data_IF_779392140419
#
_entry.id   IF_779392140419
#
_cell.length_a   1.000
_cell.length_b   1.000
_cell.length_c   1.000
_cell.angle_alpha   90.00
_cell.angle_beta   90.00
_cell.angle_gamma   90.00
#
_symmetry.space_group_name_H-M   'P 1'
#
loop_
_entity.id
_entity.type
_entity.pdbx_description
1 polymer ?
#
# COMPACT_ATOMS: atom_id res chain seq x y z
N UNK A 1 25.74 10.33 6.74
CA UNK A 1 25.41 9.72 4.99
C UNK A 1 24.94 9.14 4.58
N UNK A 2 24.71 8.81 3.64
CA UNK A 2 23.21 8.20 3.04
C UNK A 2 23.46 7.40 2.68
N UNK A 3 23.20 6.13 3.33
CA UNK A 3 23.42 4.10 3.50
C UNK A 3 22.64 3.96 1.89
N UNK A 4 22.09 4.19 1.28
CA UNK A 4 21.15 3.95 0.37
C UNK A 4 21.39 4.43 -1.17
N UNK A 5 22.11 3.70 -1.95
CA UNK A 5 22.41 3.95 -3.47
C UNK A 5 20.78 4.85 -3.95
N UNK A 6 21.12 5.67 -4.53
CA UNK A 6 20.51 6.71 -5.41
C UNK A 6 19.79 6.03 -6.39
N UNK A 7 19.93 5.11 -7.15
CA UNK A 7 19.28 3.63 -8.07
C UNK A 7 17.96 2.80 -7.22
N UNK A 8 18.01 2.91 -5.48
CA UNK A 8 17.20 2.69 -5.01
C UNK A 8 15.64 3.54 -4.66
N UNK A 9 16.21 4.88 -5.01
CA UNK A 9 15.10 5.23 -4.65
C UNK A 9 14.13 6.06 -5.82
N UNK A 10 14.68 5.75 -7.00
CA UNK A 10 13.81 6.44 -7.89
C UNK A 10 12.72 5.33 -8.41
N UNK A 11 11.53 5.98 -8.65
CA UNK A 11 10.28 5.01 -8.55
C UNK A 11 10.56 4.45 -10.20
N UNK A 12 11.20 4.26 -11.26
CA UNK A 12 11.21 4.43 -12.38
C UNK A 12 12.47 3.45 -12.76
N UNK A 13 12.99 3.09 -11.39
CA UNK A 13 14.29 1.89 -11.73
C UNK A 13 14.38 1.32 -10.24
N UNK A 14 13.52 0.89 -9.61
CA UNK A 14 13.75 0.49 -8.26
C UNK A 14 13.65 -0.70 -8.52
N UNK A 15 14.78 -1.56 -8.51
CA UNK A 15 15.03 -3.18 -8.29
C UNK A 15 13.65 -3.43 -7.29
N UNK A 16 13.53 -4.87 -7.17
CA UNK A 16 12.62 -5.25 -6.44
C UNK A 16 12.95 -5.06 -4.50
N UNK A 17 11.97 -5.81 -4.22
CA UNK A 17 12.10 -5.75 -2.48
C UNK A 17 13.78 -6.45 -2.26
N UNK A 18 14.71 -5.70 -1.92
CA UNK A 18 15.81 -6.36 -1.19
C UNK A 18 15.76 -6.88 0.12
N UNK A 19 15.53 -8.12 0.08
CA UNK A 19 15.83 -9.05 1.49
C UNK A 19 17.08 -9.07 2.35
N UNK A 20 17.58 -9.02 3.43
CA UNK A 20 18.88 -8.65 3.73
C UNK A 20 19.47 -9.66 4.85
N UNK A 21 20.48 -10.31 5.14
CA UNK A 21 20.21 -11.66 6.21
C UNK A 21 21.57 -11.13 7.56
N UNK A 22 21.62 -10.52 8.16
CA UNK A 22 22.65 -10.26 8.67
C UNK A 22 23.15 -11.80 9.91
N UNK A 23 24.30 -12.01 9.38
CA UNK A 23 24.90 -13.64 10.56
C UNK A 23 25.80 -12.92 11.65
N UNK A 24 25.78 -13.35 12.72
CA UNK A 24 26.87 -12.63 13.68
C UNK A 24 26.96 -11.18 14.22
N UNK A 25 27.56 -11.16 15.03
CA UNK A 25 27.57 -9.81 15.87
C UNK A 25 28.40 -9.17 15.08
N UNK A 26 29.01 -8.67 13.85
CA UNK A 26 30.03 -8.45 12.93
C UNK A 26 29.62 -7.49 12.03
N UNK A 27 28.32 -7.63 11.40
CA UNK A 27 27.63 -7.10 10.71
C UNK A 27 27.27 -5.83 11.03
N UNK A 28 26.91 -4.84 9.61
CA UNK A 28 26.08 -3.41 9.99
C UNK A 28 24.67 -3.78 10.16
N UNK A 29 24.42 -4.15 11.27
CA UNK A 29 22.71 -4.18 10.82
C UNK A 29 21.95 -3.15 10.76
N UNK A 30 22.24 -1.54 10.47
CA UNK A 30 21.64 -0.67 10.39
C UNK A 30 21.67 -0.20 9.30
N UNK A 31 23.41 -0.50 8.52
CA UNK A 31 23.08 -0.05 6.65
C UNK A 31 21.96 -1.34 6.20
N UNK A 32 22.04 -2.47 6.89
CA UNK A 32 21.44 -3.63 5.51
C UNK A 32 19.53 -3.36 6.11
N UNK A 33 19.12 -3.09 7.50
CA UNK A 33 18.01 -2.76 7.62
C UNK A 33 17.65 -1.58 6.49
N UNK A 34 18.64 -0.16 6.55
CA UNK A 34 17.83 0.71 5.87
C UNK A 34 18.01 0.23 4.36
N UNK A 35 18.89 -0.66 3.96
CA UNK A 35 18.48 -1.01 2.55
C UNK A 35 17.88 -1.99 1.98
N UNK A 36 16.85 -2.80 3.50
CA UNK A 36 16.01 -3.19 3.21
C UNK A 36 14.52 -2.55 3.01
N UNK A 37 14.87 -1.61 4.27
CA UNK A 37 13.49 -0.68 4.51
C UNK A 37 13.26 0.51 2.99
N UNK A 38 14.34 0.33 2.14
CA UNK A 38 14.71 1.49 1.22
C UNK A 38 13.89 0.82 0.06
N UNK A 39 13.79 -0.34 0.23
CA UNK A 39 13.19 -1.34 -1.30
C UNK A 39 12.48 -1.96 -1.00
N UNK A 40 11.74 -1.68 0.17
CA UNK A 40 10.36 -3.05 0.75
C UNK A 40 10.58 -4.01 1.22
N UNK A 41 11.82 -4.38 1.15
CA UNK A 41 12.00 -5.53 1.77
C UNK A 41 12.38 -5.68 3.20
N UNK A 42 12.76 -7.10 3.51
CA UNK A 42 12.87 -7.44 5.25
C UNK A 42 14.31 -7.46 5.75
N UNK A 43 14.89 -6.81 6.83
CA UNK A 43 16.18 -7.22 7.20
C UNK A 43 15.78 -8.37 8.63
N UNK A 44 16.69 -9.32 8.20
CA UNK A 44 16.63 -10.55 8.89
C UNK A 44 17.73 -10.53 10.21
N UNK A 45 17.77 -10.56 11.50
CA UNK A 45 19.31 -11.07 12.18
C UNK A 45 19.35 -12.84 12.50
N UNK A 46 20.53 -13.14 12.43
CA UNK A 46 20.36 -14.58 12.36
C UNK A 46 21.51 -14.54 13.48
N UNK A 47 21.17 -15.31 14.82
CA UNK A 47 22.27 -15.39 16.16
C UNK A 47 22.84 -16.69 15.81
N UNK A 48 22.00 -17.78 15.05
CA UNK A 48 22.69 -19.32 15.42
C UNK A 48 23.10 -20.01 13.99
N UNK A 49 24.01 -20.28 13.61
CA UNK A 49 23.58 -21.09 12.55
C UNK A 49 22.76 -22.12 11.80
N UNK A 50 22.24 -22.57 13.10
CA UNK A 50 20.78 -23.66 12.88
C UNK A 50 20.46 -22.69 12.63
N UNK A 51 19.52 -21.53 12.25
CA UNK A 51 18.41 -20.67 12.10
C UNK A 51 18.51 -20.14 11.16
N UNK A 52 19.93 -20.80 10.31
CA UNK A 52 20.19 -19.71 9.30
C UNK A 52 19.09 -20.53 8.28
N UNK A 53 18.66 -21.92 7.99
CA UNK A 53 17.93 -22.33 7.23
C UNK A 53 16.62 -22.23 7.46
N UNK A 54 15.96 -22.06 8.36
CA UNK A 54 14.86 -21.34 8.78
C UNK A 54 14.20 -20.21 8.32
N UNK A 55 15.26 -19.12 8.43
CA UNK A 55 15.43 -17.85 7.99
C UNK A 55 15.19 -17.94 6.41
N UNK A 56 16.24 -18.56 6.06
CA UNK A 56 15.94 -18.98 4.43
C UNK A 56 14.64 -19.17 3.89
N UNK A 57 14.27 -20.41 4.35
CA UNK A 57 12.68 -20.86 3.98
C UNK A 57 11.63 -20.01 4.41
N UNK A 58 11.95 -19.08 5.56
CA UNK A 58 10.69 -18.69 5.65
C UNK A 58 10.74 -17.13 4.63
N UNK A 59 11.69 -16.85 4.50
CA UNK A 59 12.09 -15.86 3.08
C UNK A 59 11.53 -15.89 1.80
N UNK A 60 11.98 -17.66 1.86
CA UNK A 60 11.58 -18.17 0.29
C UNK A 60 10.13 -17.95 0.15
N UNK A 61 10.00 -18.65 1.16
CA UNK A 61 8.21 -19.12 1.47
C UNK A 61 7.12 -17.65 1.39
N UNK A 62 7.85 -16.76 1.66
CA UNK A 62 7.50 -15.30 1.56
C UNK A 62 7.06 -14.85 0.07
N UNK A 63 8.13 -15.00 -0.38
CA UNK A 63 8.19 -14.72 -1.59
C UNK A 63 7.59 -15.28 -3.13
N UNK A 64 6.99 -16.76 -1.99
CA UNK A 64 6.75 -17.54 -2.93
C UNK A 64 5.37 -17.49 -2.55
N UNK A 65 4.74 -16.66 -1.53
CA UNK A 65 3.62 -16.63 -1.30
C UNK A 65 2.87 -15.05 -2.07
N UNK A 66 3.57 -14.39 -2.57
CA UNK A 66 3.36 -13.34 -3.46
C UNK A 66 2.66 -13.28 -4.27
N UNK A 67 0.58 -13.02 -3.74
CA UNK A 67 -0.31 -13.25 -5.01
C UNK A 67 -0.17 -12.22 -5.88
N UNK A 68 -0.33 -10.51 -5.40
CA UNK A 68 -0.29 -9.47 -6.01
C UNK A 68 1.00 -8.47 -6.03
N UNK A 69 0.93 -8.35 -7.30
CA UNK A 69 2.32 -7.06 -7.48
C UNK A 69 1.66 -6.12 -8.30
N UNK A 70 2.11 -4.84 -8.27
CA UNK A 70 2.07 -3.27 -8.31
C UNK A 70 0.19 -3.34 -7.85
N UNK A 71 0.31 -2.98 -7.48
CA UNK A 71 -1.16 -2.57 -6.62
C UNK A 71 -1.41 -1.38 -6.54
N UNK A 72 -1.45 -0.25 -7.00
CA UNK A 72 -2.29 1.10 -6.90
C UNK A 72 -3.74 0.69 -6.54
N UNK A 73 -3.99 1.55 -5.38
CA UNK A 73 -5.63 1.89 -5.03
C UNK A 73 -5.73 2.91 -5.63
N UNK A 74 -7.04 2.68 -6.29
CA UNK A 74 -7.15 4.45 -6.48
C UNK A 74 -8.32 4.59 -5.99
N UNK A 75 -8.68 5.90 -5.35
CA UNK A 75 -9.98 6.26 -4.48
C UNK A 75 -10.67 7.91 -5.60
N UNK A 76 -11.95 7.44 -5.75
CA UNK A 76 -12.36 8.33 -6.61
C UNK A 76 -13.68 8.82 -6.29
N UNK A 77 -13.78 10.21 -5.37
CA UNK A 77 -14.78 11.07 -5.27
C UNK A 77 -16.13 10.94 -6.35
N UNK A 78 -16.86 10.50 -6.07
CA UNK A 78 -18.07 10.56 -7.00
C UNK A 78 -19.26 11.71 -6.89
N UNK A 79 -19.34 11.99 -5.70
CA UNK A 79 -20.16 13.47 -5.61
C UNK A 79 -19.62 14.54 -5.83
N UNK A 80 -20.20 15.65 -6.52
CA UNK A 80 -19.30 16.90 -6.83
C UNK A 80 -18.59 17.91 -5.70
N UNK A 81 -19.49 17.59 -4.65
CA UNK A 81 -18.98 17.90 -2.75
C UNK A 81 -17.46 17.11 -1.98
N UNK A 82 -17.93 15.97 -2.50
CA UNK A 82 -16.90 15.32 -1.32
C UNK A 82 -15.92 15.51 -1.91
N UNK A 83 -14.78 15.34 -1.08
CA UNK A 83 -13.06 15.41 -1.63
C UNK A 83 -12.70 15.13 -0.48
N UNK A 84 -11.57 14.17 -0.69
CA UNK A 84 -10.37 13.27 -0.08
C UNK A 84 -10.26 15.18 0.66
N UNK A 85 -9.95 14.54 2.24
CA UNK A 85 -8.76 15.75 3.11
C UNK A 85 -7.40 14.68 3.18
N UNK A 86 -7.40 13.66 3.64
CA UNK A 86 -6.19 12.89 4.13
C UNK A 86 -6.36 11.57 3.80
N UNK A 87 -5.15 10.86 4.07
CA UNK A 87 -4.98 9.93 4.00
C UNK A 87 -3.92 8.85 4.52
N UNK A 88 -4.01 8.05 5.75
CA UNK A 88 -3.41 7.48 6.69
C UNK A 88 -3.01 6.18 6.13
N UNK A 89 -1.83 6.28 5.56
CA UNK A 89 -1.17 5.01 5.02
C UNK A 89 0.07 4.55 5.46
N UNK A 90 0.47 4.85 6.65
CA UNK A 90 1.58 4.84 7.18
C UNK A 90 2.94 4.90 6.10
N UNK A 91 3.53 3.72 6.39
CA UNK A 91 4.68 3.95 5.51
C UNK A 91 4.42 3.97 3.52
N UNK A 92 3.57 3.60 3.40
CA UNK A 92 3.26 3.23 2.18
C UNK A 92 3.21 4.77 1.65
N UNK A 93 3.42 5.02 0.22
CA UNK A 93 3.13 6.01 -0.60
C UNK A 93 1.79 5.93 -0.49
N UNK A 94 1.41 7.68 -0.80
CA UNK A 94 -0.09 7.61 -0.98
C UNK A 94 0.01 9.31 -1.67
N UNK A 95 -0.98 9.81 -2.22
CA UNK A 95 -0.86 11.34 -3.48
C UNK A 95 -2.66 11.59 -2.87
N UNK A 96 -3.02 12.88 -2.65
CA UNK A 96 -4.21 13.32 -3.02
C UNK A 96 -3.94 14.81 -3.80
N UNK A 97 -5.02 14.09 -4.83
CA UNK A 97 -5.14 14.85 -6.23
C UNK A 97 -5.32 16.51 -5.31
N UNK A 98 -5.25 17.57 -6.58
CA UNK A 98 -5.30 18.93 -6.05
C UNK A 98 -6.40 19.41 -5.49
N UNK A 99 -7.49 18.68 -6.45
CA UNK A 99 -8.69 19.68 -6.36
C UNK A 99 -9.65 18.41 -5.33
N UNK A 100 -8.74 17.14 -4.50
CA UNK A 100 -9.45 16.32 -3.53
C UNK A 100 -10.32 15.23 -3.97
N UNK A 101 -10.52 15.47 -5.44
CA UNK A 101 -11.13 14.46 -6.10
C UNK A 101 -11.30 13.02 -6.50
N UNK A 102 -9.47 12.79 -6.43
CA UNK A 102 -9.26 11.35 -6.82
C UNK A 102 -7.88 11.18 -6.00
N UNK A 103 -7.80 10.22 -5.49
CA UNK A 103 -6.18 10.31 -4.14
C UNK A 103 -6.25 8.66 -4.60
N UNK A 104 -4.85 7.96 -4.50
CA UNK A 104 -4.08 6.98 -4.50
C UNK A 104 -3.32 6.49 -3.55
N UNK A 105 -3.01 5.09 -3.58
CA UNK A 105 -2.20 4.78 -2.23
C UNK A 105 -1.25 3.62 -3.26
N UNK A 106 0.54 3.58 -3.07
CA UNK A 106 0.71 2.54 -3.67
C UNK A 106 1.42 1.39 -2.78
N UNK A 107 0.30 0.33 -3.00
CA UNK A 107 0.45 -0.84 -1.55
C UNK A 107 1.43 -1.60 -2.42
N UNK A 108 2.25 -1.86 -3.32
CA UNK A 108 3.31 -2.77 -3.56
C UNK A 108 2.58 -4.12 -4.27
N UNK A 109 3.41 -4.77 -3.33
CA UNK A 109 2.79 -6.18 -3.17
C UNK A 109 1.88 -6.99 -2.34
N UNK A 110 1.46 -8.04 -2.22
CA UNK A 110 0.54 -8.67 -1.23
C UNK A 110 0.63 -9.97 -1.39
N UNK A 111 0.58 -11.04 0.02
CA UNK A 111 0.85 -12.17 0.51
C UNK A 111 -0.73 -12.66 0.07
N UNK A 112 -0.35 -14.29 -0.15
CA UNK A 112 -1.75 -14.62 0.21
C UNK A 112 -2.29 -14.80 1.61
N UNK A 113 -3.56 -14.57 1.41
CA UNK A 113 -4.48 -14.18 3.06
C UNK A 113 -3.75 -12.89 3.95
N UNK A 114 -3.18 -12.33 3.02
CA UNK A 114 -2.71 -10.80 3.92
C UNK A 114 -3.59 -9.93 3.45
N UNK A 115 -4.09 -9.44 4.84
CA UNK A 115 -4.76 -7.97 4.60
C UNK A 115 -4.36 -6.46 4.93
N UNK A 116 -4.73 -5.84 4.53
CA UNK A 116 -3.76 -4.46 4.60
C UNK A 116 -5.35 -3.02 5.22
N UNK A 117 -5.16 -2.80 5.60
CA UNK A 117 -6.34 -1.91 6.06
C UNK A 117 -5.98 0.16 5.98
N UNK A 118 -6.33 1.00 5.20
CA UNK A 118 -5.96 1.93 4.92
C UNK A 118 -7.01 3.17 5.46
N UNK A 119 -6.66 4.40 6.43
CA UNK A 119 -7.71 5.14 6.52
C UNK A 119 -7.75 6.49 5.11
N UNK A 120 -9.02 6.51 4.45
CA UNK A 120 -9.31 7.59 3.56
C UNK A 120 -10.51 8.59 4.85
N UNK A 121 -10.03 10.03 4.87
CA UNK A 121 -10.93 11.13 5.13
C UNK A 121 -11.35 11.42 4.74
N UNK A 122 -12.54 11.98 4.36
CA UNK A 122 -13.53 12.47 3.52
C UNK A 122 -14.42 13.69 3.85
N UNK A 123 -14.29 14.89 3.44
CA UNK A 123 -15.04 15.64 3.53
C UNK A 123 -16.39 15.43 2.58
N UNK A 124 -17.34 15.53 3.30
CA UNK A 124 -19.11 15.67 3.11
C UNK A 124 -19.43 16.97 2.96
N UNK A 125 -20.31 16.88 1.99
CA UNK A 125 -21.17 18.51 2.05
C UNK A 125 -22.07 18.22 2.78
N UNK A 126 -22.73 19.39 3.38
CA UNK A 126 -24.69 19.27 3.53
C UNK A 126 -25.29 18.80 2.65
N UNK A 127 -26.48 17.83 3.48
CA UNK A 127 -27.32 17.73 2.14
C UNK A 127 -28.34 18.51 1.91
N UNK A 128 -28.31 18.58 0.19
CA UNK A 128 -29.18 19.41 -0.06
C UNK A 128 -30.92 18.84 0.08
N UNK A 129 -31.71 19.51 0.66
CA UNK A 129 -33.36 19.47 1.03
C UNK A 129 -33.84 17.94 0.01
N UNK A 130 -33.60 17.94 -1.45
CA UNK A 130 -33.92 16.84 -2.38
C UNK A 130 -32.92 15.52 -2.07
N UNK A 131 -31.91 15.83 -1.71
CA UNK A 131 -30.60 14.83 -1.59
C UNK A 131 -30.89 13.62 -0.78
N UNK A 132 -31.63 12.34 -0.64
CA UNK A 132 -31.71 11.52 0.25
C UNK A 132 -30.15 10.43 0.12
N UNK A 133 -29.72 10.65 -0.88
CA UNK A 133 -28.35 9.38 -0.52
C UNK A 133 -27.24 10.41 -1.41
N UNK A 134 -25.95 10.35 -0.61
CA UNK A 134 -24.93 11.02 -1.60
C UNK A 134 -23.75 9.80 -1.67
N UNK A 135 -23.44 9.83 -2.57
CA UNK A 135 -22.11 8.92 -2.97
C UNK A 135 -20.98 9.19 -2.95
N UNK A 136 -20.47 8.97 -1.96
CA UNK A 136 -18.65 9.51 -1.60
C UNK A 136 -17.79 9.06 -2.41
N UNK A 137 -17.38 7.90 -2.44
CA UNK A 137 -16.43 7.36 -2.90
C UNK A 137 -16.15 6.37 -3.96
N UNK A 138 -15.31 5.82 -4.86
CA UNK A 138 -15.71 4.34 -5.40
C UNK A 138 -14.17 3.81 -5.38
N UNK A 139 -13.49 2.61 -4.91
CA UNK A 139 -12.31 2.16 -4.70
C UNK A 139 -12.19 1.23 -5.94
N UNK A 140 -10.62 0.77 -6.68
CA UNK A 140 -10.54 0.14 -7.15
C UNK A 140 -8.98 -0.03 -7.71
N UNK A 141 -8.64 -0.98 -7.50
CA UNK A 141 -7.00 -1.63 -7.88
C UNK A 141 -7.12 -2.28 -9.19
N UNK A 142 -5.75 -2.11 -9.97
CA UNK A 142 -5.40 -2.57 -11.03
C UNK A 142 -4.04 -3.66 -10.67
N UNK A 143 -4.16 -4.47 -10.78
CA UNK A 143 -2.87 -4.81 -10.28
C UNK A 143 -2.23 -5.92 -10.86
N UNK A 144 -1.24 -6.60 -10.96
CA UNK A 144 -0.02 -7.67 -11.35
C UNK A 144 -0.53 -9.32 -10.72
N UNK A 145 -1.15 -9.97 -11.45
CA UNK A 145 -1.41 -11.36 -10.66
C UNK A 145 0.03 -12.11 -10.67
N UNK A 146 0.64 -12.48 -9.74
CA UNK A 146 2.09 -13.00 -9.18
C UNK A 146 2.69 -14.34 -10.17
N UNK A 147 1.52 -14.92 -10.04
CA UNK A 147 1.88 -16.39 -11.24
C UNK A 147 2.00 -16.49 -12.57
N UNK A 148 0.77 -15.48 -13.17
CA UNK A 148 0.75 -15.79 -14.29
C UNK A 148 1.50 -14.09 -14.92
N UNK A 149 1.99 -13.25 -14.25
CA UNK A 149 2.22 -11.90 -14.91
C UNK A 149 1.05 -10.79 -15.55
N UNK A 150 -0.24 -11.52 -15.45
CA UNK A 150 -1.26 -11.08 -16.06
C UNK A 150 -1.79 -9.82 -15.08
N UNK A 151 -2.52 -8.42 -15.80
CA UNK A 151 -3.16 -7.75 -15.43
C UNK A 151 -4.51 -8.20 -15.19
N UNK A 152 -5.10 -7.93 -13.82
CA UNK A 152 -6.42 -8.12 -12.61
C UNK A 152 -6.93 -6.79 -12.57
N UNK A 153 -7.98 -6.58 -12.50
CA UNK A 153 -8.65 -5.74 -11.75
C UNK A 153 -9.60 -5.84 -10.95
N UNK A 154 -9.72 -5.15 -9.73
CA UNK A 154 -10.75 -5.21 -8.73
C UNK A 154 -11.54 -3.82 -8.37
N UNK A 155 -12.88 -3.99 -8.14
CA UNK A 155 -13.50 -2.52 -7.80
C UNK A 155 -14.26 -2.88 -6.35
N UNK A 156 -13.93 -1.79 -5.93
CA UNK A 156 -15.71 -2.21 -4.23
C UNK A 156 -17.02 -1.19 -4.98
N UNK A 157 -18.25 -1.65 -4.40
CA UNK A 157 -19.21 -0.96 -4.63
C UNK A 157 -19.12 0.51 -3.92
N UNK A 158 -19.39 1.42 -4.52
CA UNK A 158 -19.46 2.84 -4.16
C UNK A 158 -19.94 2.62 -2.53
N UNK A 159 -19.12 3.21 -1.64
CA UNK A 159 -19.30 3.96 -0.34
C UNK A 159 -20.41 4.80 -0.39
N UNK A 160 -21.82 5.14 0.05
CA UNK A 160 -23.14 5.95 0.25
C UNK A 160 -23.08 5.87 1.49
N UNK A 161 -23.51 7.05 1.60
CA UNK A 161 -24.75 7.49 2.86
C UNK A 161 -26.21 7.75 2.97
N UNK A 162 -26.96 7.38 3.28
CA UNK A 162 -28.06 7.83 3.63
C UNK A 162 -28.83 9.37 4.54
N UNK A 163 -28.66 10.32 3.21
CA UNK A 163 -29.06 11.66 4.31
C UNK A 163 -30.43 11.71 5.03
N UNK A 164 -30.88 11.87 6.47
CA UNK A 164 -32.29 12.24 7.25
C UNK A 164 -32.16 13.53 6.00
N UNK A 165 -33.49 13.27 5.85
CA UNK A 165 -34.44 14.26 5.52
C UNK A 165 -34.91 15.44 7.09
N UNK A 166 -34.61 16.50 6.81
CA UNK A 166 -34.65 17.15 7.98
C UNK A 166 -36.20 17.70 7.52
N UNK A 167 -37.60 17.11 8.34
CA UNK A 167 -38.88 17.81 7.93
C UNK A 167 -38.93 19.30 8.67
N UNK A 168 -38.82 20.00 7.53
CA UNK A 168 -39.25 21.87 8.02
C UNK A 168 -40.77 21.67 7.95
#
# INVERSE_FOLDING_TARGET
MTLVPPLFTHAGTRPGPIHTFGFGADNDALAMHTIAEATGGTFSFIENQAAIQDSFAQCIGGLLSVAVQEAPIAVTCLHRGVRVQEIKSGSYGNHVGADGRAASIDVGELYDDEERRFLVLVHVPKARPVESVTRLVKVSCTYKVAATGQAAHAAAPAAVIQRLLEWS
#
